data_IF_695094822495
#
_entry.id   IF_695094822495
#
_cell.length_a   1.000
_cell.length_b   1.000
_cell.length_c   1.000
_cell.angle_alpha   90.00
_cell.angle_beta   90.00
_cell.angle_gamma   90.00
#
_symmetry.space_group_name_H-M   'P 1'
#
loop_
_entity.id
_entity.type
_entity.pdbx_description
1 polymer ?
#
# COMPACT_ATOMS: atom_id res chain seq x y z
N UNK A 1 -20.24 -9.91 -12.00
CA UNK A 1 -19.18 -10.91 -10.68
C UNK A 1 -18.20 -10.12 -10.72
N UNK A 2 -18.22 -10.18 -9.25
CA UNK A 2 -17.04 -9.40 -8.43
C UNK A 2 -16.11 -11.01 -8.53
N UNK A 3 -14.80 -10.94 -9.04
CA UNK A 3 -14.19 -11.96 -9.02
C UNK A 3 -13.87 -12.22 -7.62
N UNK A 4 -13.62 -13.44 -6.91
CA UNK A 4 -13.39 -13.96 -5.92
C UNK A 4 -11.97 -13.73 -5.79
N UNK A 5 -11.52 -12.52 -5.38
CA UNK A 5 -9.99 -12.16 -4.72
C UNK A 5 -9.74 -14.10 -3.98
N UNK A 6 -8.26 -13.97 -4.14
CA UNK A 6 -7.77 -15.70 -3.69
C UNK A 6 -6.39 -15.39 -3.37
N UNK A 7 -5.45 -16.53 -2.82
CA UNK A 7 -4.47 -15.95 -2.27
C UNK A 7 -3.36 -15.77 -3.17
N UNK A 8 -3.24 -16.02 -4.61
CA UNK A 8 -2.21 -15.17 -5.83
C UNK A 8 -2.78 -13.42 -5.79
N UNK A 9 -3.50 -13.18 -5.28
CA UNK A 9 -3.97 -12.07 -5.54
C UNK A 9 -3.38 -11.64 -4.14
N UNK A 10 -3.28 -11.84 -3.07
CA UNK A 10 -2.67 -11.10 -1.77
C UNK A 10 -1.39 -11.55 -2.14
N UNK A 11 -0.71 -12.04 -2.77
CA UNK A 11 0.97 -12.00 -3.13
C UNK A 11 1.31 -11.39 -4.28
N UNK A 12 0.45 -11.00 -5.01
CA UNK A 12 0.73 -9.60 -5.68
C UNK A 12 0.39 -8.75 -5.29
N UNK A 13 -0.42 -7.91 -4.62
CA UNK A 13 -0.06 -6.95 -3.70
C UNK A 13 0.88 -7.00 -3.17
N UNK A 14 1.44 -8.00 -2.35
CA UNK A 14 2.08 -8.04 -0.80
C UNK A 14 3.88 -7.84 -1.98
N UNK A 15 3.77 -8.41 -3.42
CA UNK A 15 4.92 -8.18 -3.89
C UNK A 15 5.25 -6.68 -4.35
N UNK A 16 3.81 -6.32 -5.25
CA UNK A 16 3.58 -4.78 -6.03
C UNK A 16 3.97 -4.08 -4.18
N UNK A 17 3.31 -3.99 -3.01
CA UNK A 17 3.52 -3.41 -2.31
C UNK A 17 5.28 -3.20 -1.95
N UNK A 18 5.70 -4.49 -2.09
CA UNK A 18 7.32 -4.15 -1.60
C UNK A 18 7.76 -3.42 -2.78
N UNK A 19 8.04 -3.81 -3.91
CA UNK A 19 8.81 -3.52 -4.81
C UNK A 19 8.53 -2.03 -5.57
N UNK A 20 7.29 -1.58 -5.36
CA UNK A 20 6.74 -0.15 -5.37
C UNK A 20 7.62 0.68 -4.29
N UNK A 21 7.44 0.59 -3.15
CA UNK A 21 8.10 1.19 -1.86
C UNK A 21 9.38 1.10 -2.23
N UNK A 22 10.52 0.11 -2.29
CA UNK A 22 11.50 -0.12 -1.98
C UNK A 22 12.64 0.28 -3.24
N UNK A 23 11.77 0.11 -4.27
CA UNK A 23 12.65 0.31 -5.77
C UNK A 23 12.02 1.39 -6.74
N UNK A 24 10.84 1.26 -6.85
CA UNK A 24 9.74 2.47 -7.81
C UNK A 24 9.90 3.71 -7.08
N UNK A 25 9.33 4.36 -6.20
CA UNK A 25 8.93 4.91 -5.75
C UNK A 25 10.89 5.81 -5.42
N UNK A 26 11.45 5.23 -4.91
CA UNK A 26 13.19 5.75 -4.80
C UNK A 26 13.59 6.07 -6.10
N UNK A 27 13.65 5.15 -7.54
CA UNK A 27 13.81 5.55 -8.41
C UNK A 27 13.13 7.03 -9.07
N UNK A 28 11.96 6.91 -8.97
CA UNK A 28 11.29 8.09 -9.08
C UNK A 28 11.35 9.44 -8.83
N UNK A 29 11.74 9.39 -7.87
CA UNK A 29 12.73 10.19 -7.27
C UNK A 29 14.04 10.73 -7.15
N UNK A 30 14.75 9.77 -7.68
CA UNK A 30 15.86 10.27 -8.24
C UNK A 30 16.11 10.64 -9.50
N UNK A 31 15.09 10.47 -10.44
CA UNK A 31 14.66 10.75 -11.88
C UNK A 31 13.98 11.62 -12.16
N UNK A 32 13.25 12.06 -11.15
CA UNK A 32 12.21 13.34 -10.76
C UNK A 32 11.12 13.22 -12.03
N UNK A 33 10.53 11.63 -12.07
CA UNK A 33 9.69 11.14 -12.59
C UNK A 33 8.30 11.86 -12.35
N UNK A 34 8.12 12.35 -13.63
CA UNK A 34 6.34 13.21 -13.45
C UNK A 34 5.38 11.93 -13.08
N UNK A 35 5.31 11.02 -13.17
CA UNK A 35 4.05 9.24 -12.73
C UNK A 35 4.28 9.55 -11.45
N UNK A 36 5.11 9.97 -10.68
CA UNK A 36 5.49 9.62 -9.13
C UNK A 36 4.29 9.77 -8.74
N UNK A 37 3.48 10.09 -8.61
CA UNK A 37 1.51 10.54 -7.89
C UNK A 37 0.86 8.98 -8.32
N UNK A 38 1.25 8.48 -9.92
CA UNK A 38 0.40 7.05 -9.82
C UNK A 38 1.13 6.07 -9.59
N UNK A 39 2.35 6.02 -9.05
CA UNK A 39 3.27 4.83 -8.29
C UNK A 39 2.81 4.85 -6.73
N UNK A 40 2.69 5.98 -6.21
CA UNK A 40 2.54 6.39 -4.91
C UNK A 40 0.82 6.06 -4.00
N UNK A 41 0.15 6.35 -5.47
CA UNK A 41 -1.36 5.82 -5.84
C UNK A 41 -1.91 4.58 -5.95
N UNK A 42 -0.59 3.87 -6.79
CA UNK A 42 -0.72 1.79 -6.70
C UNK A 42 0.01 1.42 -5.19
N UNK A 43 0.77 2.02 -4.72
CA UNK A 43 1.26 1.91 -3.31
C UNK A 43 0.65 1.92 -2.34
N UNK A 44 -0.42 2.80 -1.97
CA UNK A 44 -1.50 2.90 -1.20
C UNK A 44 -2.45 1.89 -1.28
N UNK A 45 -2.70 1.89 -2.90
CA UNK A 45 -4.25 0.95 -2.85
C UNK A 45 -3.52 -0.50 -2.92
N UNK A 46 -2.25 -1.28 -2.95
CA UNK A 46 -1.76 -2.39 -2.44
C UNK A 46 -1.87 -2.38 -1.24
N UNK A 47 -1.55 -1.70 -0.54
CA UNK A 47 -1.45 -1.68 0.98
C UNK A 47 -2.95 -1.77 1.77
N UNK A 48 -3.89 -1.16 1.34
CA UNK A 48 -5.30 -1.08 1.49
C UNK A 48 -5.70 -2.81 1.28
N UNK A 49 -6.02 -2.84 -0.15
CA UNK A 49 -5.81 -4.69 -0.52
C UNK A 49 -5.46 -5.80 0.49
N UNK A 50 -4.10 -5.68 0.95
CA UNK A 50 -3.58 -6.19 1.85
C UNK A 50 -4.01 -6.25 3.35
N UNK A 51 -4.46 -5.00 3.33
CA UNK A 51 -5.42 -4.93 4.75
C UNK A 51 -6.67 -5.94 4.35
N UNK A 52 -7.43 -6.04 3.28
CA UNK A 52 -8.93 -6.35 3.14
C UNK A 52 -8.36 -7.79 2.95
N UNK A 53 -6.97 -8.42 3.00
CA UNK A 53 -6.93 -9.95 2.10
C UNK A 53 -6.55 -10.36 3.68
N UNK A 54 -5.62 -9.62 4.64
CA UNK A 54 -5.59 -10.18 6.08
C UNK A 54 -6.70 -9.98 6.85
N UNK A 55 -7.81 -9.61 6.69
CA UNK A 55 -8.65 -9.77 7.48
C UNK A 55 -10.11 -10.58 7.12
N UNK A 56 -9.62 -10.55 5.88
CA UNK A 56 -10.98 -11.93 5.21
C UNK A 56 -10.32 -12.94 5.07
N UNK A 57 -8.72 -13.03 5.44
CA UNK A 57 -8.32 -14.30 5.41
C UNK A 57 -7.25 -14.60 7.06
N UNK A 58 -8.14 -14.20 7.99
CA UNK A 58 -7.47 -14.43 9.32
C UNK A 58 -6.72 -15.74 9.65
N UNK A 59 -7.45 -16.62 9.21
CA UNK A 59 -7.08 -18.02 9.69
C UNK A 59 -5.91 -18.55 8.79
N UNK A 60 -5.67 -17.95 7.73
CA UNK A 60 -5.12 -18.32 6.38
C UNK A 60 -3.15 -18.27 6.71
N UNK A 61 -2.53 -20.05 6.92
CA UNK A 61 -1.06 -19.58 7.66
C UNK A 61 -0.58 -19.00 6.88
N UNK A 62 -0.36 -18.95 5.34
CA UNK A 62 0.20 -18.72 4.39
C UNK A 62 0.46 -17.21 4.44
N UNK A 63 -0.42 -16.33 5.09
CA UNK A 63 -0.87 -14.89 5.35
C UNK A 63 0.12 -14.79 6.34
N UNK A 64 -0.17 -15.50 7.74
CA UNK A 64 0.30 -15.49 8.94
C UNK A 64 1.96 -15.32 8.88
N UNK A 65 2.19 -16.03 8.04
CA UNK A 65 3.76 -15.88 7.88
C UNK A 65 4.34 -14.59 7.47
N UNK A 66 3.50 -13.90 6.64
CA UNK A 66 3.90 -12.52 6.40
C UNK A 66 3.57 -11.64 6.47
N UNK A 67 3.08 -11.26 7.99
CA UNK A 67 2.67 -10.20 8.79
C UNK A 67 3.54 -9.22 9.34
N UNK A 68 4.66 -10.41 10.21
CA UNK A 68 6.24 -9.63 10.50
C UNK A 68 6.43 -8.63 9.21
N UNK A 69 6.50 -9.25 7.86
CA UNK A 69 7.23 -8.76 6.83
C UNK A 69 6.40 -6.71 6.29
N UNK A 70 4.57 -7.28 6.05
CA UNK A 70 4.54 -6.48 5.81
C UNK A 70 4.09 -5.04 7.15
N UNK A 71 4.40 -5.50 8.18
CA UNK A 71 4.87 -4.51 9.59
C UNK A 71 6.38 -3.44 9.16
N UNK A 72 7.22 -4.58 8.67
CA UNK A 72 8.63 -4.07 8.30
C UNK A 72 8.48 -2.88 7.29
N UNK A 73 7.26 -3.32 6.00
CA UNK A 73 6.97 -2.48 5.07
C UNK A 73 6.27 -1.06 4.91
N UNK A 74 5.26 -1.19 6.15
CA UNK A 74 4.86 -0.51 6.60
C UNK A 74 5.35 1.09 7.34
N UNK A 75 6.43 0.19 8.40
CA UNK A 75 7.64 1.05 9.13
C UNK A 75 8.58 1.87 8.39
N UNK A 76 8.77 1.15 6.94
CA UNK A 76 9.52 1.96 5.87
C UNK A 76 8.46 2.90 5.37
N UNK A 77 7.05 2.76 5.04
CA UNK A 77 6.25 3.72 4.66
C UNK A 77 6.23 4.89 5.48
N UNK A 78 5.95 4.64 6.72
CA UNK A 78 5.81 5.53 7.74
C UNK A 78 6.64 6.50 7.69
N UNK A 79 7.83 6.33 7.43
CA UNK A 79 9.82 6.92 7.43
C UNK A 79 9.28 8.01 5.87
N UNK A 80 9.20 7.37 5.11
CA UNK A 80 8.88 8.14 3.52
C UNK A 80 7.89 9.07 3.89
N UNK A 81 7.05 9.08 4.51
CA UNK A 81 5.53 9.57 4.45
C UNK A 81 5.60 11.23 4.24
N UNK A 82 6.51 11.95 4.34
CA UNK A 82 6.58 13.38 3.91
C UNK A 82 6.47 13.63 2.45
N UNK A 83 7.53 12.62 2.15
CA UNK A 83 7.93 12.46 0.55
C UNK A 83 6.59 12.02 -0.03
N UNK A 84 6.30 11.12 0.12
CA UNK A 84 4.98 10.41 -0.16
C UNK A 84 4.44 11.29 -0.16
N UNK A 85 3.34 11.96 0.89
CA UNK A 85 2.39 13.09 0.63
C UNK A 85 2.94 14.40 0.06
N UNK A 86 4.00 15.13 -0.14
CA UNK A 86 4.59 15.88 -0.84
C UNK A 86 4.08 15.40 -2.23
N UNK A 87 4.21 14.24 -2.88
CA UNK A 87 4.39 13.87 -4.10
C UNK A 87 2.96 13.33 -4.72
N UNK A 88 1.79 13.53 -3.42
CA UNK A 88 0.31 12.87 -3.48
C UNK A 88 -0.53 13.44 -3.04
N UNK A 89 -0.82 14.88 -3.70
CA UNK A 89 -1.42 15.94 -3.31
C UNK A 89 -2.88 15.42 -3.14
N UNK A 90 -3.56 14.85 -3.78
CA UNK A 90 -4.71 14.51 -3.68
C UNK A 90 -4.62 13.19 -2.95
N UNK A 91 -4.23 13.15 -1.99
CA UNK A 91 -4.09 11.69 -0.46
C UNK A 91 -5.53 11.85 0.09
N UNK A 92 -6.22 13.07 0.62
CA UNK A 92 -7.23 13.26 1.32
C UNK A 92 -8.19 12.76 -0.13
N UNK A 93 -8.54 13.04 -1.15
CA UNK A 93 -9.37 12.53 -2.25
C UNK A 93 -9.50 11.07 -2.49
N UNK A 94 -7.92 10.39 -2.72
CA UNK A 94 -7.93 9.39 -2.34
C UNK A 94 -8.24 8.46 -1.74
N UNK A 95 -8.35 8.66 -0.27
CA UNK A 95 -8.57 7.89 1.02
C UNK A 95 -10.12 8.18 1.01
N UNK A 96 -10.94 9.08 0.72
CA UNK A 96 -12.42 9.06 0.52
C UNK A 96 -13.03 8.34 -0.75
N UNK A 97 -12.38 8.32 -1.35
CA UNK A 97 -13.31 7.74 -3.17
C UNK A 97 -12.86 6.30 -2.58
N UNK A 98 -11.82 5.89 -2.13
CA UNK A 98 -11.67 4.67 -1.67
C UNK A 98 -12.42 3.65 0.03
N UNK A 99 -12.91 4.88 0.35
CA UNK A 99 -13.99 4.72 1.58
C UNK A 99 -12.66 3.79 2.41
N UNK A 100 -11.57 4.46 2.45
CA UNK A 100 -10.71 3.67 3.51
C UNK A 100 -10.98 3.69 5.09
N UNK A 101 -11.11 2.87 5.58
CA UNK A 101 -11.67 2.73 7.15
C UNK A 101 -10.98 3.85 7.94
N UNK A 102 -11.25 4.46 8.96
CA UNK A 102 -10.74 5.38 10.16
C UNK A 102 -10.15 3.83 10.98
N UNK A 103 -9.81 2.90 11.06
CA UNK A 103 -9.31 2.05 12.04
C UNK A 103 -8.22 1.73 11.19
N UNK A 104 -7.75 1.80 9.89
CA UNK A 104 -6.63 1.90 9.23
C UNK A 104 -5.39 2.99 9.49
N UNK A 105 -4.54 2.54 9.91
CA UNK A 105 -3.35 3.68 10.87
C UNK A 105 -3.02 4.88 9.38
N UNK A 106 -3.27 4.38 7.97
CA UNK A 106 -2.55 5.10 7.05
C UNK A 106 -3.59 6.46 7.01
N UNK A 107 -4.91 6.13 7.51
CA UNK A 107 -5.76 7.15 7.22
C UNK A 107 -5.47 8.39 8.10
N UNK A 108 -4.17 8.01 9.14
CA UNK A 108 -4.09 9.35 9.96
C UNK A 108 -2.50 9.84 9.13
N UNK A 109 -2.14 9.13 8.07
CA UNK A 109 -1.03 9.87 7.54
C UNK A 109 -1.06 11.29 7.40
N UNK A 110 -0.76 12.15 7.93
CA UNK A 110 -0.86 13.75 7.52
C UNK A 110 0.54 14.57 8.00
#
# INVERSE_FOLDING_TARGET
>A
MIPKKNLHDFFTSLQEYEITLTKIIPLCLKQGDEEIDMEITHLLTCRDELQSDIERFSDEPQIAAHIAKIHELDRKLVLQKEIILSHNADYQKWRERNKIPKSHWWWYMT
#
